data_IF_811315220595
#
_entry.id   IF_811315220595
#
_cell.length_a   1.000
_cell.length_b   1.000
_cell.length_c   1.000
_cell.angle_alpha   90.00
_cell.angle_beta   90.00
_cell.angle_gamma   90.00
#
_symmetry.space_group_name_H-M   'P 1'
#
loop_
_entity.id
_entity.type
_entity.pdbx_description
1 polymer ?
#
# COMPACT_ATOMS: atom_id res chain seq x y z
N UNK A 1 -14.57 -19.08 23.44
CA UNK A 1 -13.50 -19.57 22.78
C UNK A 1 -12.54 -18.69 21.94
N UNK A 2 -11.19 -18.98 22.52
CA UNK A 2 -9.94 -18.41 21.89
C UNK A 2 -10.32 -18.77 20.38
N UNK A 3 -9.48 -17.48 19.65
CA UNK A 3 -9.10 -18.19 18.01
C UNK A 3 -7.68 -18.62 18.25
N UNK A 4 -7.51 -19.48 17.67
CA UNK A 4 -6.59 -20.41 17.26
C UNK A 4 -5.30 -19.11 16.61
N UNK A 5 -4.27 -19.19 17.36
CA UNK A 5 -3.23 -18.20 16.67
C UNK A 5 -2.88 -18.36 15.11
N UNK A 6 -2.64 -19.14 14.57
CA UNK A 6 -2.31 -20.24 13.38
C UNK A 6 -3.56 -19.22 12.60
N UNK A 7 -4.59 -19.52 12.94
CA UNK A 7 -6.01 -18.85 11.90
C UNK A 7 -5.88 -17.24 12.29
N UNK A 8 -5.46 -16.60 13.75
CA UNK A 8 -5.79 -15.00 13.38
C UNK A 8 -4.34 -14.58 12.72
N UNK A 9 -3.59 -15.37 12.34
CA UNK A 9 -2.10 -15.00 11.55
C UNK A 9 -2.56 -15.03 9.70
N UNK A 10 -3.11 -16.54 9.19
CA UNK A 10 -3.52 -16.84 8.04
C UNK A 10 -4.45 -15.55 7.42
N UNK A 11 -5.34 -15.08 8.55
CA UNK A 11 -6.51 -14.03 8.44
C UNK A 11 -5.66 -12.57 8.11
N UNK A 12 -4.81 -12.55 8.93
CA UNK A 12 -4.14 -11.16 8.92
C UNK A 12 -3.01 -11.50 7.93
N UNK A 13 -2.64 -12.31 6.90
CA UNK A 13 -1.59 -12.43 6.16
C UNK A 13 -2.99 -12.22 4.79
N UNK A 14 -3.84 -12.74 4.86
CA UNK A 14 -4.92 -12.49 3.47
C UNK A 14 -5.10 -11.02 3.20
N UNK A 15 -5.20 -10.88 4.38
CA UNK A 15 -6.60 -9.12 4.53
C UNK A 15 -5.51 -8.05 4.02
N UNK A 16 -3.89 -8.36 4.83
CA UNK A 16 -3.04 -7.75 4.34
C UNK A 16 -2.43 -7.57 3.07
N UNK A 17 -2.02 -8.72 2.51
CA UNK A 17 -1.84 -9.11 1.01
C UNK A 17 -3.11 -8.00 0.08
N UNK A 18 -4.39 -8.27 0.46
CA UNK A 18 -5.33 -7.93 -0.38
C UNK A 18 -5.82 -6.43 -0.16
N UNK A 19 -5.17 -5.93 0.80
CA UNK A 19 -5.20 -4.67 0.96
C UNK A 19 -3.93 -4.00 0.59
N UNK A 20 -2.59 -4.36 0.20
CA UNK A 20 -1.63 -3.95 -0.46
C UNK A 20 -2.12 -4.23 -1.75
N UNK A 21 -2.38 -5.32 -2.38
CA UNK A 21 -2.72 -5.79 -3.82
C UNK A 21 -3.76 -4.65 -4.16
N UNK A 22 -4.53 -4.18 -3.39
CA UNK A 22 -5.52 -3.14 -3.99
C UNK A 22 -5.03 -1.58 -3.82
N UNK A 23 -4.58 -1.57 -2.38
CA UNK A 23 -4.05 -0.10 -2.62
C UNK A 23 -3.08 0.14 -3.47
N UNK A 24 -2.05 -0.33 -3.71
CA UNK A 24 -1.18 -0.06 -4.55
C UNK A 24 -1.77 -0.16 -6.29
N UNK A 25 -2.64 -0.79 -6.40
CA UNK A 25 -3.35 -0.80 -7.69
C UNK A 25 -4.21 -0.02 -8.03
N UNK A 26 -4.50 0.50 -6.89
CA UNK A 26 -5.90 1.77 -7.10
C UNK A 26 -5.57 2.52 -8.34
N UNK A 27 -4.41 2.58 -8.43
CA UNK A 27 -4.32 4.39 -9.57
C UNK A 27 -3.85 3.82 -10.85
N UNK A 28 -4.27 1.94 -11.03
CA UNK A 28 -3.83 1.35 -12.28
C UNK A 28 -5.64 1.20 -12.97
N UNK A 29 -5.64 1.98 -14.39
CA UNK A 29 -6.63 1.89 -15.24
C UNK A 29 -7.14 0.42 -15.84
N UNK A 30 -5.74 -0.02 -16.18
CA UNK A 30 -6.20 -1.60 -16.52
C UNK A 30 -6.12 -2.59 -15.42
N UNK A 31 -6.81 -3.55 -14.90
CA UNK A 31 -6.53 -4.64 -13.40
C UNK A 31 -5.54 -5.46 -14.40
N UNK A 32 -5.79 -5.76 -15.46
CA UNK A 32 -4.79 -6.55 -16.17
C UNK A 32 -3.36 -6.00 -16.63
N UNK A 33 -3.00 -4.97 -16.22
CA UNK A 33 -1.61 -4.83 -16.81
C UNK A 33 -0.68 -5.16 -15.70
N UNK A 34 0.33 -5.49 -16.76
CA UNK A 34 1.70 -6.26 -15.33
C UNK A 34 2.28 -5.62 -14.53
N UNK A 35 2.18 -3.75 -14.71
CA UNK A 35 2.16 -2.93 -13.44
C UNK A 35 1.50 -3.60 -12.12
N UNK A 36 0.51 -4.66 -12.14
CA UNK A 36 -0.50 -4.80 -11.26
C UNK A 36 0.52 -5.97 -10.26
N UNK A 37 1.44 -6.65 -11.20
CA UNK A 37 2.53 -7.52 -10.69
C UNK A 37 3.30 -7.02 -9.48
N UNK A 38 3.50 -5.72 -9.36
CA UNK A 38 4.40 -5.10 -8.42
C UNK A 38 3.53 -5.25 -6.63
N UNK A 39 2.33 -4.79 -6.81
CA UNK A 39 1.97 -4.50 -5.29
C UNK A 39 1.54 -5.74 -4.76
N UNK A 40 0.89 -6.91 -5.78
CA UNK A 40 0.73 -7.96 -5.91
C UNK A 40 1.75 -9.22 -5.66
N UNK A 41 2.52 -9.24 -5.96
CA UNK A 41 3.77 -10.28 -5.45
C UNK A 41 4.98 -9.46 -4.54
N UNK A 42 4.96 -8.53 -4.84
CA UNK A 42 6.15 -7.68 -3.99
C UNK A 42 5.09 -7.36 -2.99
N UNK A 43 3.61 -7.11 -2.64
CA UNK A 43 2.61 -7.50 -1.28
C UNK A 43 2.95 -8.43 -0.74
N UNK A 44 3.25 -9.53 -1.48
CA UNK A 44 3.08 -11.13 -1.07
C UNK A 44 4.41 -11.64 -0.08
N UNK A 45 5.37 -10.66 -1.05
CA UNK A 45 6.68 -11.27 -0.31
C UNK A 45 6.87 -10.51 0.86
N UNK A 46 6.42 -9.01 1.01
CA UNK A 46 6.59 -8.57 2.30
C UNK A 46 5.29 -9.23 3.58
N UNK A 47 4.22 -9.30 3.22
CA UNK A 47 3.52 -10.08 3.69
C UNK A 47 3.85 -11.39 4.40
N UNK A 48 4.71 -12.12 3.65
CA UNK A 48 5.55 -13.57 4.01
C UNK A 48 6.93 -13.27 4.51
N UNK A 49 7.37 -12.09 4.24
CA UNK A 49 8.47 -11.48 5.45
C UNK A 49 8.17 -11.41 6.73
N UNK A 50 6.84 -10.25 6.83
CA UNK A 50 6.46 -10.21 7.80
C UNK A 50 5.77 -10.94 9.11
N UNK A 51 5.38 -11.78 8.57
CA UNK A 51 4.95 -13.24 8.98
C UNK A 51 5.48 -14.14 9.57
N UNK A 52 7.19 -14.26 8.70
CA UNK A 52 8.06 -15.37 9.28
C UNK A 52 8.96 -14.72 10.21
N UNK A 53 8.55 -13.27 10.49
CA UNK A 53 9.61 -12.39 11.42
C UNK A 53 8.98 -12.01 12.39
N UNK A 54 7.20 -12.56 12.50
CA UNK A 54 6.60 -11.32 13.59
C UNK A 54 6.45 -10.27 13.64
N UNK A 55 6.55 -10.10 12.17
CA UNK A 55 6.36 -8.11 12.09
C UNK A 55 4.47 -7.98 11.50
N UNK A 56 3.72 -8.74 12.43
CA UNK A 56 2.47 -8.03 11.33
C UNK A 56 2.29 -6.57 12.00
N UNK A 57 2.70 -6.76 12.97
CA UNK A 57 1.90 -5.34 13.57
C UNK A 57 2.64 -3.77 12.83
N UNK A 58 3.82 -3.91 12.60
CA UNK A 58 4.98 -3.20 11.47
C UNK A 58 4.09 -3.02 10.51
N UNK A 59 3.58 -4.33 9.87
CA UNK A 59 2.96 -4.27 8.47
C UNK A 59 1.76 -3.54 8.17
N UNK A 60 0.71 -3.44 9.71
CA UNK A 60 -0.21 -3.34 9.83
C UNK A 60 -0.36 -1.67 9.79
N UNK A 61 0.86 -0.80 9.98
CA UNK A 61 1.22 0.42 10.15
C UNK A 61 1.61 1.22 8.83
N UNK A 62 2.16 -0.06 8.43
CA UNK A 62 2.99 0.30 7.02
C UNK A 62 1.87 0.33 6.05
N UNK A 63 0.75 -0.39 5.89
CA UNK A 63 -0.31 -0.35 5.21
C UNK A 63 -1.29 0.78 5.54
N UNK A 64 -1.90 0.79 7.07
CA UNK A 64 -1.75 1.88 7.46
C UNK A 64 -1.79 3.76 6.67
N UNK A 65 -0.74 3.65 7.07
CA UNK A 65 0.03 4.67 6.14
C UNK A 65 0.05 4.48 4.63
N UNK A 66 0.14 3.66 3.56
CA UNK A 66 0.24 3.54 2.16
C UNK A 66 -1.54 4.45 2.13
N UNK A 67 -2.45 3.52 2.79
CA UNK A 67 -4.21 4.06 2.83
C UNK A 67 -4.13 5.36 3.01
N UNK A 68 -3.36 6.50 3.91
CA UNK A 68 -3.52 7.49 4.22
C UNK A 68 -2.95 7.99 2.99
N UNK A 69 -1.46 7.44 2.47
CA UNK A 69 -1.22 8.40 1.09
C UNK A 69 -2.36 8.00 0.16
N UNK A 70 -3.11 7.07 -0.30
CA UNK A 70 -4.19 6.84 -1.07
C UNK A 70 -4.97 7.95 -0.90
N UNK A 71 -5.53 7.97 0.08
CA UNK A 71 -6.72 8.88 0.29
C UNK A 71 -6.27 10.37 0.39
N UNK A 72 -4.75 10.97 0.73
CA UNK A 72 -4.25 12.37 0.62
C UNK A 72 -4.43 12.48 -0.96
N UNK A 73 -4.07 11.50 -1.68
CA UNK A 73 -3.61 11.44 -3.30
C UNK A 73 -5.49 11.74 -3.93
N UNK A 74 -6.44 11.02 -3.35
CA UNK A 74 -7.50 11.00 -4.04
C UNK A 74 -8.18 12.17 -3.73
N UNK A 75 -8.11 12.94 -1.67
CA UNK A 75 -8.29 14.25 -1.66
C UNK A 75 -7.63 15.43 -2.50
N UNK A 76 -6.70 15.25 -2.84
CA UNK A 76 -6.01 16.04 -3.23
C UNK A 76 -6.23 16.31 -5.10
N UNK A 77 -6.75 14.65 -5.96
CA UNK A 77 -6.79 15.19 -7.01
C UNK A 77 -8.12 15.74 -7.12
N UNK A 78 -9.28 15.41 -5.95
CA UNK A 78 -10.77 15.71 -6.09
C UNK A 78 -10.83 17.53 -6.16
N UNK A 79 -9.92 17.88 -5.28
CA UNK A 79 -9.78 19.70 -4.90
C UNK A 79 -9.01 20.12 -6.00
N UNK A 80 -8.11 19.83 -6.69
CA UNK A 80 -7.51 20.07 -8.33
C UNK A 80 -8.18 20.46 -9.51
N UNK A 81 -9.67 19.09 -9.58
CA UNK A 81 -10.17 19.18 -10.42
C UNK A 81 -11.33 20.23 -9.75
N UNK A 82 -11.42 20.55 -8.73
CA UNK A 82 -12.14 21.78 -8.74
C UNK A 82 -11.95 23.15 -8.65
N UNK A 83 -10.50 23.27 -8.63
CA UNK A 83 -10.04 25.22 -8.73
C UNK A 83 -8.98 24.89 -9.76
N UNK A 84 -9.02 23.72 -10.51
CA UNK A 84 -8.25 24.10 -12.30
C UNK A 84 -8.98 23.13 -12.97
N UNK A 85 -10.61 23.11 -12.77
CA UNK A 85 -11.35 22.35 -14.08
C UNK A 85 -10.58 22.67 -15.19
N UNK A 86 -10.15 20.97 -15.88
CA UNK A 86 -9.47 21.65 -17.22
C UNK A 86 -10.41 22.18 -18.69
N UNK A 87 -9.35 22.58 -19.11
CA UNK A 87 -9.77 23.35 -19.78
C UNK A 87 -10.20 22.20 -21.39
N UNK A 88 -11.38 21.90 -21.06
CA UNK A 88 -11.98 20.78 -22.59
C UNK A 88 -11.38 19.41 -21.92
N UNK A 89 -12.28 17.92 -22.63
CA UNK A 89 -11.95 17.18 -22.49
C UNK A 89 -10.75 16.41 -22.75
N UNK A 90 -10.03 16.30 -21.15
CA UNK A 90 -8.30 16.01 -21.12
C UNK A 90 -9.42 14.81 -20.16
N UNK A 91 -9.02 13.86 -20.27
CA UNK A 91 -9.31 12.47 -19.52
C UNK A 91 -8.53 12.60 -17.79
N UNK A 92 -9.66 12.47 -17.02
CA UNK A 92 -8.96 12.68 -15.71
C UNK A 92 -7.38 12.22 -15.31
N UNK A 93 -6.62 13.55 -15.01
CA UNK A 93 -4.88 12.63 -14.41
C UNK A 93 -4.96 11.32 -14.45
N UNK A 94 -5.37 10.41 -13.72
CA UNK A 94 -5.78 8.83 -13.58
C UNK A 94 -5.54 8.49 -14.66
N UNK A 95 -6.22 8.74 -15.92
CA UNK A 95 -5.77 8.10 -17.52
C UNK A 95 -5.00 8.46 -18.26
N UNK A 96 -4.02 8.90 -17.86
CA UNK A 96 -2.28 8.73 -18.42
C UNK A 96 -1.63 7.66 -17.76
N UNK A 97 -1.06 7.21 -18.78
CA UNK A 97 -0.47 5.46 -18.11
C UNK A 97 1.09 5.78 -17.51
N UNK A 98 1.60 7.02 -18.19
CA UNK A 98 2.54 7.39 -17.21
C UNK A 98 2.58 7.97 -15.39
N UNK A 99 1.25 8.59 -15.23
CA UNK A 99 1.16 8.78 -13.56
C UNK A 99 0.57 7.96 -12.88
N UNK A 100 -0.29 7.19 -13.87
CA UNK A 100 -0.49 5.94 -12.80
C UNK A 100 0.26 5.04 -12.74
N UNK A 101 1.59 4.93 -13.89
CA UNK A 101 2.72 3.86 -13.52
C UNK A 101 3.62 4.66 -12.00
N UNK A 102 3.94 5.88 -12.29
CA UNK A 102 4.05 6.63 -11.41
C UNK A 102 3.66 6.29 -9.94
N UNK A 103 2.89 6.64 -10.01
CA UNK A 103 1.41 6.42 -8.70
C UNK A 103 1.52 4.81 -8.48
N UNK A 104 1.40 4.08 -8.51
CA UNK A 104 1.27 2.25 -8.74
C UNK A 104 2.66 1.93 -7.41
N UNK A 105 3.57 2.97 -8.31
CA UNK A 105 5.24 2.62 -8.00
C UNK A 105 5.54 3.27 -6.67
N UNK A 106 5.14 4.63 -6.46
CA UNK A 106 4.93 5.09 -5.52
C UNK A 106 4.22 4.70 -4.32
N UNK A 107 3.43 4.70 -4.26
CA UNK A 107 2.62 3.72 -3.70
C UNK A 107 2.87 2.51 -2.54
N UNK A 108 3.75 2.04 -3.90
CA UNK A 108 4.48 0.45 -3.50
C UNK A 108 5.47 0.95 -2.30
N UNK A 109 6.37 1.73 -3.01
CA UNK A 109 7.58 2.63 -2.24
C UNK A 109 7.19 3.29 -0.57
N UNK A 110 6.19 3.90 -0.84
CA UNK A 110 5.67 3.83 0.69
C UNK A 110 5.65 3.49 1.58
N UNK A 111 4.95 2.00 1.08
CA UNK A 111 4.60 0.88 1.92
C UNK A 111 6.30 0.29 2.29
N UNK A 112 6.81 -0.13 1.55
CA UNK A 112 7.86 -0.04 2.07
C UNK A 112 8.84 0.28 3.02
N UNK A 113 8.81 1.69 2.27
CA UNK A 113 9.85 2.92 3.51
C UNK A 113 9.16 2.86 4.99
N UNK A 114 7.62 3.31 4.84
CA UNK A 114 6.95 2.69 5.79
C UNK A 114 6.97 1.53 7.32
N UNK A 115 7.16 0.29 6.46
CA UNK A 115 7.51 -0.87 6.75
C UNK A 115 9.34 -1.30 7.43
N UNK A 116 9.92 -0.37 6.96
CA UNK A 116 11.55 -0.71 7.12
C UNK A 116 11.77 0.03 8.46
N UNK A 117 10.98 1.32 8.06
CA UNK A 117 10.83 2.76 9.35
C UNK A 117 10.33 1.98 10.64
N UNK A 118 9.28 1.30 10.71
CA UNK A 118 8.53 0.89 12.12
C UNK A 118 9.28 -0.52 12.45
N UNK A 119 10.22 -0.91 11.35
CA UNK A 119 10.70 -2.41 11.58
C UNK A 119 12.39 -1.62 12.27
N UNK A 120 12.60 -1.09 11.87
CA UNK A 120 13.93 -0.35 12.58
C UNK A 120 13.72 0.19 13.98
N UNK A 121 12.24 0.89 14.17
CA UNK A 121 11.99 1.64 15.04
C UNK A 121 11.62 0.64 16.30
N UNK A 122 10.86 -0.66 16.21
CA UNK A 122 11.05 -1.44 17.21
C UNK A 122 12.39 -2.22 17.91
N UNK A 123 13.15 -2.65 16.35
CA UNK A 123 14.47 -3.33 17.18
C UNK A 123 15.51 -2.14 17.30
N UNK A 124 14.89 -1.04 17.31
CA UNK A 124 16.29 0.18 18.34
C UNK A 124 15.62 0.26 19.85
N UNK A 125 14.15 0.00 19.81
CA UNK A 125 13.48 -0.01 21.18
C UNK A 125 14.13 -1.44 21.99
N UNK A 126 14.04 -2.16 21.59
CA UNK A 126 14.10 -3.44 21.80
C UNK A 126 16.01 -3.93 22.58
N UNK A 127 16.82 -3.28 21.96
CA UNK A 127 18.18 -2.99 22.26
C UNK A 127 18.65 -1.69 23.03
N UNK A 128 17.60 -1.10 23.63
CA UNK A 128 18.32 0.22 25.05
C UNK A 128 17.34 -0.45 26.10
N UNK A 129 16.65 -1.79 26.48
CA UNK A 129 16.16 -2.24 27.07
C UNK A 129 17.18 -3.39 27.82
#
# INVERSE_FOLDING_TARGET
MSVPDSLRTVVAVAVYWTAIALGGSVLLPDPTSPLAAVPILGGGAVVAHAARTGRLVELGYAVGTMWLAVLALSVGTGVVDLVAPPAGEIAPLAGYPGIAAIGTVGLFGVLLVAYAAFARRTAARGAGE
#
